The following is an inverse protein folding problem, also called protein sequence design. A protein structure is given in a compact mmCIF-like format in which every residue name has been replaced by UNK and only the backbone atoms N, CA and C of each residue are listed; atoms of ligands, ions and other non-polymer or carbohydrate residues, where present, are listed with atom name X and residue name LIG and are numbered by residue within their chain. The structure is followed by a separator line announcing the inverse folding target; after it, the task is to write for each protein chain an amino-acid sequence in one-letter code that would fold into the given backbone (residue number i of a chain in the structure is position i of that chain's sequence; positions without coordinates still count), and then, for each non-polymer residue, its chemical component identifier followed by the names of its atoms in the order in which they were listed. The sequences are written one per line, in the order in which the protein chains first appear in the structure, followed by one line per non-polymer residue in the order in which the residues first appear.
data_IF_004750237767
#
_entry.id   IF_004750237767
#
_cell.length_a   1.000
_cell.length_b   1.000
_cell.length_c   1.000
_cell.angle_alpha   90.00
_cell.angle_beta   90.00
_cell.angle_gamma   90.00
#
_symmetry.space_group_name_H-M   'P 1'
#
loop_
_entity.id
_entity.type
_entity.pdbx_description
1 polymer ?
#
# COMPACT_ATOMS: atom_id res chain seq x y z
N UNK A 1 -11.50 18.77 -4.16
CA UNK A 1 -11.09 17.42 -4.32
C UNK A 1 -9.61 17.56 -4.63
N UNK A 2 -8.36 17.23 -4.53
CA UNK A 2 -7.08 16.88 -5.03
C UNK A 2 -7.33 16.42 -6.39
N UNK A 3 -6.46 17.03 -6.86
CA UNK A 3 -6.18 16.29 -8.35
C UNK A 3 -4.96 14.72 -8.12
N UNK A 4 -5.67 14.00 -7.52
CA UNK A 4 -4.70 12.74 -7.31
C UNK A 4 -3.87 12.18 -8.48
N UNK A 5 -4.54 12.28 -9.95
CA UNK A 5 -3.16 12.15 -10.83
C UNK A 5 -2.23 12.83 -10.88
N UNK A 6 -2.20 14.50 -10.85
CA UNK A 6 -0.92 15.08 -10.87
C UNK A 6 -0.07 14.65 -9.74
N UNK A 7 -0.69 14.26 -8.49
CA UNK A 7 0.30 14.19 -7.24
C UNK A 7 1.06 12.86 -7.29
N UNK A 8 0.07 11.74 -7.82
CA UNK A 8 0.63 10.67 -7.43
C UNK A 8 2.31 10.16 -7.68
N UNK A 9 3.30 11.45 -8.35
CA UNK A 9 4.26 11.26 -8.71
C UNK A 9 5.31 11.80 -7.23
N UNK A 10 4.54 13.06 -6.68
CA UNK A 10 5.46 13.38 -5.43
C UNK A 10 4.57 12.74 -4.26
N UNK A 11 3.25 11.93 -4.20
CA UNK A 11 2.28 11.87 -3.42
C UNK A 11 3.39 11.05 -1.71
N UNK A 12 4.03 10.27 -2.35
CA UNK A 12 4.61 9.17 -1.51
C UNK A 12 5.80 10.09 -0.82
N UNK A 13 6.61 10.94 -1.26
CA UNK A 13 7.67 11.73 -0.86
C UNK A 13 6.76 12.70 0.69
N UNK A 14 5.82 13.36 -0.01
CA UNK A 14 5.19 14.51 0.66
C UNK A 14 4.33 14.12 1.97
N UNK A 15 4.38 12.45 1.74
CA UNK A 15 3.43 11.79 2.82
C UNK A 15 4.48 10.87 3.62
N UNK A 16 5.87 11.12 4.06
CA UNK A 16 6.60 10.55 4.91
C UNK A 16 7.47 9.27 4.30
N UNK A 17 6.84 9.01 2.90
CA UNK A 17 7.93 8.24 1.76
C UNK A 17 8.07 7.04 2.55
N UNK A 18 9.21 6.38 2.20
CA UNK A 18 9.82 4.86 2.45
C UNK A 18 9.77 4.30 3.84
N UNK A 19 10.00 5.27 4.66
CA UNK A 19 9.73 5.47 6.29
C UNK A 19 8.75 4.81 6.91
N UNK A 20 7.47 5.68 5.96
CA UNK A 20 6.36 5.97 6.60
C UNK A 20 5.95 4.56 6.06
N UNK A 21 6.09 4.00 4.58
CA UNK A 21 5.31 2.47 4.36
C UNK A 21 6.02 1.63 4.65
N UNK A 22 7.19 1.55 4.98
CA UNK A 22 8.07 0.41 6.46
C UNK A 22 7.18 0.50 7.60
N UNK A 23 6.77 1.75 8.38
CA UNK A 23 5.95 1.03 9.60
C UNK A 23 4.56 0.87 9.28
N UNK A 24 3.90 1.30 8.50
CA UNK A 24 2.52 0.91 8.47
C UNK A 24 2.20 -0.37 7.74
N UNK A 25 3.19 -0.94 6.37
CA UNK A 25 3.57 -2.29 6.58
C UNK A 25 3.76 -3.82 7.86
N UNK A 26 4.35 -2.94 8.55
CA UNK A 26 4.85 -3.55 9.80
C UNK A 26 3.67 -3.40 10.86
N UNK A 27 2.63 -2.26 10.74
CA UNK A 27 1.35 -2.41 11.70
C UNK A 27 0.44 -3.35 11.34
N UNK A 28 0.21 -3.18 9.56
CA UNK A 28 -0.67 -4.19 8.99
C UNK A 28 -0.59 -5.43 9.57
N UNK A 29 0.91 -5.67 8.98
CA UNK A 29 1.25 -7.14 9.06
C UNK A 29 0.98 -7.92 10.71
N UNK A 30 1.64 -6.97 11.61
CA UNK A 30 0.41 -7.53 12.74
C UNK A 30 -0.80 -7.76 13.50
N UNK A 31 -1.41 -7.26 12.67
CA UNK A 31 -2.35 -7.37 12.99
C UNK A 31 -3.31 -8.28 11.68
N UNK A 32 -3.12 -8.89 10.69
CA UNK A 32 -3.09 -9.92 9.86
C UNK A 32 -2.95 -11.30 10.51
N UNK A 33 -4.24 -12.39 10.62
CA UNK A 33 -3.72 -13.77 11.20
C UNK A 33 -3.19 -14.55 10.53
N UNK A 34 -1.81 -14.94 11.02
CA UNK A 34 -1.15 -15.78 10.69
C UNK A 34 -1.20 -16.73 9.52
N UNK A 35 -2.71 -17.24 9.63
CA UNK A 35 -3.29 -18.57 8.33
C UNK A 35 -3.79 -17.51 7.07
N UNK A 36 -4.08 -16.08 7.16
CA UNK A 36 -4.19 -15.47 5.76
C UNK A 36 -3.42 -15.76 5.01
N UNK A 37 -3.83 -16.29 3.65
CA UNK A 37 -3.26 -16.19 2.48
C UNK A 37 -3.50 -15.24 1.29
N UNK A 38 -4.59 -14.29 2.10
CA UNK A 38 -5.06 -13.34 0.80
C UNK A 38 -5.38 -11.63 1.80
N UNK A 39 -5.21 -10.71 1.12
CA UNK A 39 -4.96 -9.51 1.48
C UNK A 39 -5.34 -8.63 0.76
N UNK A 40 -6.50 -7.65 0.65
CA UNK A 40 -6.96 -6.72 -0.37
C UNK A 40 -6.77 -5.63 0.37
N UNK A 41 -6.25 -4.52 -0.30
CA UNK A 41 -5.93 -3.18 0.38
C UNK A 41 -6.57 -2.13 -0.41
N UNK A 42 -7.70 -1.69 0.26
CA UNK A 42 -8.55 -0.41 -0.58
C UNK A 42 -8.19 0.72 -0.49
N UNK A 43 -7.81 1.55 -1.33
CA UNK A 43 -7.24 2.92 -1.67
C UNK A 43 -5.97 2.78 -1.57
N UNK A 44 -5.09 1.61 -2.46
CA UNK A 44 -4.09 1.68 -2.15
C UNK A 44 -3.16 2.61 -2.56
N UNK A 45 -3.42 3.99 -2.90
CA UNK A 45 -2.37 4.57 -3.63
C UNK A 45 -1.45 4.21 -4.97
N UNK A 46 -0.30 5.01 -4.77
CA UNK A 46 0.79 4.61 -5.49
C UNK A 46 1.06 2.89 -5.28
N UNK A 47 0.94 2.36 -4.00
CA UNK A 47 0.97 1.02 -3.80
C UNK A 47 2.47 0.96 -2.89
N UNK A 48 2.76 1.72 -2.22
CA UNK A 48 3.97 2.04 -1.51
C UNK A 48 3.59 1.06 -0.75
N UNK A 49 2.84 1.20 0.46
CA UNK A 49 2.65 0.08 1.52
C UNK A 49 1.72 -1.01 0.75
N UNK A 50 1.21 -1.39 -0.38
CA UNK A 50 1.11 -2.93 -0.62
C UNK A 50 2.17 -3.56 -0.91
N UNK A 51 2.95 -2.95 -1.68
CA UNK A 51 4.00 -3.48 -2.44
C UNK A 51 4.99 -4.01 -0.82
N UNK A 52 5.46 -3.52 0.26
CA UNK A 52 5.22 -3.70 1.38
C UNK A 52 4.94 -4.80 1.82
N UNK A 53 3.97 -4.60 2.08
CA UNK A 53 3.00 -6.00 2.77
C UNK A 53 3.06 -7.48 1.93
N UNK A 54 3.19 -7.45 0.33
CA UNK A 54 3.45 -8.65 -0.03
C UNK A 54 4.77 -8.79 0.51
N UNK A 55 5.56 -8.06 0.27
CA UNK A 55 7.32 -8.42 0.63
C UNK A 55 7.61 -9.00 2.07
N UNK A 56 7.05 -8.25 3.22
CA UNK A 56 7.09 -8.54 4.76
C UNK A 56 6.51 -9.98 5.03
N UNK A 57 5.95 -10.80 4.45
CA UNK A 57 5.29 -12.50 4.66
C UNK A 57 5.02 -12.97 3.43
N UNK A 58 6.04 -14.41 3.36
CA UNK A 58 5.79 -15.39 2.58
C UNK A 58 4.35 -15.69 2.26
N UNK A 59 4.29 -16.23 0.94
CA UNK A 59 2.76 -16.85 0.70
C UNK A 59 1.45 -16.18 1.53
N UNK A 60 1.67 -14.68 1.25
CA UNK A 60 0.45 -13.65 1.87
C UNK A 60 0.23 -13.30 0.06
N UNK A 61 -0.76 -13.55 -0.61
CA UNK A 61 -1.09 -12.64 -1.93
C UNK A 61 -1.89 -11.07 -0.92
N UNK A 62 -1.10 -10.44 -1.87
CA UNK A 62 -1.90 -8.92 -1.82
C UNK A 62 -2.28 -8.43 -3.05
N UNK A 63 -4.25 -7.82 -2.68
CA UNK A 63 -3.93 -7.13 -4.26
C UNK A 63 -4.54 -5.57 -3.60
N UNK A 64 -4.24 -4.82 -4.73
CA UNK A 64 -4.79 -3.55 -4.46
C UNK A 64 -5.39 -2.76 -5.55
N UNK A 65 -6.62 -1.77 -4.57
CA UNK A 65 -7.66 -1.48 -5.51
C UNK A 65 -7.31 0.04 -5.48
N UNK A 66 -7.83 0.69 -6.53
CA UNK A 66 -7.50 2.57 -5.71
C UNK A 66 -8.76 2.61 -6.80
N UNK A 67 -9.17 3.72 -6.65
CA UNK A 67 -10.94 4.14 -7.75
C UNK A 67 -9.67 5.49 -8.14
N UNK A 68 -8.56 5.60 -8.33
CA UNK A 68 -7.70 6.80 -9.23
C UNK A 68 -7.17 6.03 -10.23
N UNK A 69 -7.13 5.99 -11.76
CA UNK A 69 -6.22 5.26 -12.61
C UNK A 69 -4.89 5.47 -12.40
N UNK A 70 -4.36 6.69 -12.05
CA UNK A 70 -3.21 6.84 -11.82
C UNK A 70 -2.32 6.53 -10.40
N UNK A 71 -2.58 6.52 -9.94
CA UNK A 71 -3.03 5.83 -8.47
C UNK A 71 -2.14 4.09 -8.22
N UNK A 72 -3.18 3.01 -8.89
CA UNK A 72 -2.88 2.10 -9.11
C UNK A 72 -2.45 1.47 -10.32
N UNK A 73 -1.61 2.61 -11.28
CA UNK A 73 -0.72 2.03 -12.03
C UNK A 73 0.48 0.79 -12.19
#
# INVERSE_FOLDING_TARGET
MLDYDKEAERYDESRGGEPRAAAAAHAVLSLVPRQASRLLDVGCGTGIVTRRVAAGRDGLRVSGVDLVPAMAR
#
